data_IF_144728594474
#
_entry.id   IF_144728594474
#
_cell.length_a   1.000
_cell.length_b   1.000
_cell.length_c   1.000
_cell.angle_alpha   90.00
_cell.angle_beta   90.00
_cell.angle_gamma   90.00
#
_symmetry.space_group_name_H-M   'P 1'
#
loop_
_entity.id
_entity.type
_entity.pdbx_description
1 polymer ?
#
# COMPACT_ATOMS: atom_id res chain seq x y z
N UNK A 1 5.66 -26.31 -15.45
CA UNK A 1 4.99 -25.49 -17.30
C UNK A 1 3.20 -25.15 -16.72
N UNK A 2 3.22 -23.85 -17.09
CA UNK A 2 1.53 -23.35 -16.63
C UNK A 2 1.26 -23.24 -17.93
N UNK A 3 -0.29 -23.25 -17.84
CA UNK A 3 -1.53 -23.17 -18.92
C UNK A 3 -2.36 -22.34 -18.50
N UNK A 4 -2.35 -21.93 -17.26
CA UNK A 4 -2.73 -20.25 -16.70
C UNK A 4 -2.21 -19.37 -15.86
N UNK A 5 -2.60 -18.13 -15.43
CA UNK A 5 -1.95 -17.10 -14.95
C UNK A 5 -3.25 -16.92 -14.35
N UNK A 6 -3.20 -16.34 -13.08
CA UNK A 6 -3.83 -15.70 -12.34
C UNK A 6 -3.55 -14.23 -10.88
N UNK A 7 -4.77 -13.76 -11.33
CA UNK A 7 -4.12 -12.56 -11.07
C UNK A 7 -5.51 -11.40 -10.13
N UNK A 8 -5.02 -11.46 -8.59
CA UNK A 8 -5.43 -10.81 -7.61
C UNK A 8 -6.04 -9.25 -8.12
N UNK A 9 -8.13 -9.21 -8.39
CA UNK A 9 -8.50 -7.98 -8.39
C UNK A 9 -9.29 -7.47 -7.43
N UNK A 10 -8.44 -7.11 -6.12
CA UNK A 10 -8.75 -7.06 -4.94
C UNK A 10 -10.32 -5.18 -4.89
N UNK A 11 -9.90 -4.95 -5.48
CA UNK A 11 -11.57 -3.11 -5.80
C UNK A 11 -12.23 -4.61 -6.05
N UNK A 12 -12.88 -5.47 -6.58
CA UNK A 12 -14.06 -6.22 -6.77
C UNK A 12 -14.51 -6.78 -5.19
N UNK A 13 -13.94 -7.06 -4.31
CA UNK A 13 -14.39 -7.12 -2.45
C UNK A 13 -15.06 -6.12 -2.21
N UNK A 14 -14.79 -4.70 -2.84
CA UNK A 14 -15.78 -3.68 -2.37
C UNK A 14 -17.13 -3.25 -3.00
N UNK A 15 -17.35 -4.48 -4.15
CA UNK A 15 -18.43 -4.29 -5.22
C UNK A 15 -20.15 -4.35 -4.29
N UNK A 16 -19.78 -5.33 -3.69
CA UNK A 16 -21.17 -5.60 -3.04
C UNK A 16 -20.90 -5.51 -1.11
N UNK A 17 -22.12 -5.23 -0.33
CA UNK A 17 -22.27 -4.86 1.50
C UNK A 17 -21.95 -6.09 1.90
N UNK A 18 -22.13 -7.57 1.06
CA UNK A 18 -22.11 -8.79 1.73
C UNK A 18 -20.05 -9.06 1.29
N UNK A 19 -19.86 -8.66 0.80
CA UNK A 19 -18.04 -9.13 0.40
C UNK A 19 -17.27 -8.46 0.52
N UNK A 20 -17.38 -6.51 1.25
CA UNK A 20 -16.83 -5.98 1.69
C UNK A 20 -15.73 -6.52 2.47
N UNK A 21 -14.43 -5.97 2.45
CA UNK A 21 -13.63 -6.30 4.06
C UNK A 21 -13.16 -5.46 4.95
N UNK A 22 -14.58 -5.98 5.42
CA UNK A 22 -14.58 -4.87 7.02
C UNK A 22 -15.63 -5.45 8.03
N UNK A 23 -15.26 -5.53 8.96
CA UNK A 23 -16.18 -6.23 10.31
C UNK A 23 -17.47 -5.45 10.20
N UNK A 24 -18.50 -5.85 11.03
CA UNK A 24 -19.82 -5.13 10.63
C UNK A 24 -19.19 -4.17 12.18
N UNK A 25 -18.90 -4.00 12.81
CA UNK A 25 -18.68 -3.08 13.87
C UNK A 25 -17.85 -2.18 12.93
N UNK A 26 -17.02 -2.53 11.80
CA UNK A 26 -16.37 -1.13 11.65
C UNK A 26 -16.71 -0.29 10.08
N UNK A 27 -18.28 -0.86 10.03
CA UNK A 27 -18.77 -0.24 8.67
C UNK A 27 -19.16 1.25 8.74
N UNK A 28 -19.59 1.62 10.07
CA UNK A 28 -20.29 3.19 10.23
C UNK A 28 -18.37 3.92 10.09
N UNK A 29 -17.44 3.82 10.62
CA UNK A 29 -16.19 4.35 10.40
C UNK A 29 -15.76 4.19 9.19
N UNK A 30 -16.05 2.96 8.32
CA UNK A 30 -15.45 2.83 7.29
C UNK A 30 -16.53 3.48 5.87
N UNK A 31 -17.63 3.73 6.35
CA UNK A 31 -18.51 4.18 5.62
C UNK A 31 -19.78 5.13 5.71
N UNK A 32 -18.49 6.35 6.63
CA UNK A 32 -19.66 7.52 7.12
C UNK A 32 -21.22 8.11 6.66
N UNK A 33 -20.78 8.19 5.49
CA UNK A 33 -21.76 8.68 4.58
C UNK A 33 -22.43 7.38 3.95
N UNK A 34 -22.64 6.21 4.48
CA UNK A 34 -23.80 5.30 3.95
C UNK A 34 -22.80 4.01 2.50
N UNK A 35 -22.98 3.51 2.97
CA UNK A 35 -22.24 2.22 1.53
C UNK A 35 -22.13 2.81 0.23
N UNK A 36 -21.28 2.93 -0.74
CA UNK A 36 -21.03 2.86 -2.10
C UNK A 36 -20.11 2.15 -1.94
N UNK A 37 -19.95 1.15 -3.22
CA UNK A 37 -19.59 0.16 -4.00
C UNK A 37 -18.01 1.02 -5.12
N UNK A 38 -16.81 -0.08 -4.87
CA UNK A 38 -15.94 -0.09 -5.48
C UNK A 38 -15.70 -1.24 -6.04
N UNK A 39 -14.94 -1.12 -7.26
CA UNK A 39 -14.67 -2.52 -8.27
C UNK A 39 -13.74 -2.17 -9.12
N UNK A 40 -13.15 -3.09 -9.70
CA UNK A 40 -12.33 -2.74 -11.13
C UNK A 40 -13.18 -3.84 -12.32
N UNK A 41 -13.35 -3.14 -13.35
CA UNK A 41 -13.86 -3.56 -14.59
C UNK A 41 -12.74 -3.94 -15.84
N UNK A 42 -12.25 -5.45 -16.15
CA UNK A 42 -11.53 -5.92 -17.42
C UNK A 42 -12.65 -5.80 -18.06
N UNK A 43 -11.51 -4.89 -19.38
CA UNK A 43 -12.28 -4.42 -20.56
C UNK A 43 -11.65 -5.11 -21.38
N UNK A 44 -9.82 -5.47 -21.19
CA UNK A 44 -9.47 -6.08 -21.95
C UNK A 44 -8.02 -6.91 -21.67
N UNK A 45 -8.32 -8.31 -22.53
CA UNK A 45 -6.71 -9.06 -21.91
C UNK A 45 -5.97 -9.30 -23.32
N UNK A 46 -5.10 -9.38 -23.00
CA UNK A 46 -4.01 -9.21 -24.37
C UNK A 46 -2.65 -9.48 -23.98
N UNK A 47 -2.21 -10.25 -25.11
CA UNK A 47 -0.55 -10.83 -25.37
C UNK A 47 -0.76 -10.67 -26.96
N UNK A 48 0.11 -9.38 -27.61
CA UNK A 48 1.02 -8.96 -28.20
C UNK A 48 -0.24 -9.13 -29.41
N UNK A 49 -1.48 -7.98 -28.58
CA UNK A 49 -2.27 -7.60 -29.68
C UNK A 49 -3.57 -8.36 -29.67
N UNK A 50 -3.20 -10.07 -29.35
CA UNK A 50 -4.54 -10.78 -29.54
C UNK A 50 -5.40 -11.05 -28.21
N UNK A 51 -6.65 -10.85 -28.31
CA UNK A 51 -7.28 -11.27 -27.35
C UNK A 51 -7.14 -12.71 -26.73
N UNK A 52 -7.16 -12.68 -25.30
CA UNK A 52 -6.71 -14.08 -24.35
C UNK A 52 -8.39 -14.43 -23.65
N UNK A 53 -8.28 -15.15 -23.75
CA UNK A 53 -9.78 -15.94 -22.63
C UNK A 53 -9.20 -15.58 -21.03
N UNK A 54 -10.36 -15.61 -20.47
CA UNK A 54 -10.04 -14.71 -19.48
C UNK A 54 -11.73 -15.42 -18.55
N UNK A 55 -11.71 -15.63 -16.99
CA UNK A 55 -13.14 -15.80 -16.32
C UNK A 55 -12.17 -14.90 -15.15
N UNK A 56 -13.46 -14.26 -14.39
CA UNK A 56 -13.66 -13.96 -13.01
C UNK A 56 -13.90 -14.97 -11.98
N UNK A 57 -12.99 -15.57 -11.37
CA UNK A 57 -13.38 -16.20 -9.89
C UNK A 57 -13.07 -15.94 -8.38
N UNK A 58 -13.36 -17.00 -7.54
CA UNK A 58 -13.30 -16.26 -6.37
C UNK A 58 -14.60 -16.17 -5.60
N UNK A 59 -14.81 -15.71 -4.59
CA UNK A 59 -15.70 -16.11 -4.19
C UNK A 59 -16.24 -14.19 -3.75
N UNK A 60 -15.48 -13.64 -4.08
CA UNK A 60 -15.88 -12.17 -4.22
C UNK A 60 -15.57 -11.93 -5.52
N UNK A 61 -15.44 -12.93 -6.45
CA UNK A 61 -14.88 -12.38 -7.58
C UNK A 61 -13.81 -11.29 -7.91
N UNK A 62 -13.08 -11.92 -7.36
CA UNK A 62 -11.63 -10.79 -6.77
C UNK A 62 -10.45 -11.52 -7.14
N UNK A 63 -10.24 -12.62 -8.60
CA UNK A 63 -9.66 -13.13 -8.90
C UNK A 63 -9.96 -12.80 -10.43
N UNK A 64 -8.52 -12.96 -11.38
CA UNK A 64 -8.81 -13.18 -13.05
C UNK A 64 -8.03 -14.06 -12.95
N UNK A 65 -8.80 -15.23 -13.65
CA UNK A 65 -8.03 -16.04 -14.24
C UNK A 65 -7.99 -15.94 -15.50
N UNK A 66 -6.60 -16.10 -16.50
CA UNK A 66 -6.32 -15.88 -17.72
C UNK A 66 -5.19 -17.11 -18.74
N UNK A 67 -6.06 -17.64 -19.28
CA UNK A 67 -5.93 -18.86 -20.26
C UNK A 67 -4.41 -18.63 -20.91
N UNK A 68 -3.67 -19.74 -21.18
CA UNK A 68 -2.60 -19.11 -22.19
C UNK A 68 -2.75 -20.00 -23.36
N UNK A 69 -2.59 -19.56 -24.63
CA UNK A 69 -2.98 -19.88 -25.64
C UNK A 69 -1.35 -20.99 -25.82
N UNK A 70 -0.21 -20.65 -24.99
CA UNK A 70 0.65 -21.79 -25.33
C UNK A 70 1.30 -21.97 -23.76
N UNK A 71 1.63 -23.31 -23.13
CA UNK A 71 2.36 -23.66 -22.09
C UNK A 71 3.16 -22.96 -21.98
N UNK A 72 3.21 -21.94 -20.56
CA UNK A 72 4.54 -21.25 -20.10
C UNK A 72 5.39 -22.26 -19.49
N UNK A 73 6.38 -22.80 -19.85
CA UNK A 73 7.73 -23.22 -19.24
C UNK A 73 8.72 -22.73 -18.25
N UNK A 74 9.29 -23.36 -17.90
CA UNK A 74 10.19 -22.46 -16.51
C UNK A 74 11.39 -21.99 -17.66
N UNK A 75 11.17 -21.23 -16.64
CA UNK A 75 12.44 -19.68 -17.13
C UNK A 75 11.70 -18.88 -18.51
N UNK A 76 10.85 -19.71 -18.66
CA UNK A 76 9.53 -18.55 -19.80
C UNK A 76 8.78 -17.44 -19.33
N UNK A 77 8.47 -16.18 -20.01
CA UNK A 77 8.24 -15.26 -19.74
C UNK A 77 6.83 -14.56 -20.97
N UNK A 78 5.44 -14.08 -19.94
CA UNK A 78 4.71 -13.71 -20.82
C UNK A 78 4.04 -12.29 -20.97
N UNK A 79 3.92 -11.29 -21.82
CA UNK A 79 3.34 -10.21 -21.69
C UNK A 79 1.91 -10.11 -21.62
N UNK A 80 1.14 -9.67 -20.70
CA UNK A 80 0.05 -9.53 -20.85
C UNK A 80 -0.26 -8.31 -20.48
N UNK A 81 -0.86 -7.84 -21.55
CA UNK A 81 -1.52 -5.99 -21.56
C UNK A 81 -2.91 -6.10 -20.89
N UNK A 82 -3.46 -5.33 -20.17
CA UNK A 82 -4.44 -5.07 -19.16
C UNK A 82 -5.13 -3.80 -19.83
N UNK A 83 -6.37 -3.76 -19.98
CA UNK A 83 -7.43 -2.61 -19.52
C UNK A 83 -8.57 -2.70 -18.93
N UNK A 84 -8.66 -1.65 -17.89
CA UNK A 84 -9.11 -1.78 -16.71
C UNK A 84 -9.93 -0.71 -16.51
N UNK A 85 -11.08 0.05 -15.64
CA UNK A 85 -11.01 0.83 -15.16
C UNK A 85 -11.50 0.45 -13.63
N UNK A 86 -11.59 1.24 -12.59
CA UNK A 86 -10.91 1.37 -11.34
C UNK A 86 -12.24 2.20 -10.70
N UNK A 87 -13.40 1.97 -10.02
CA UNK A 87 -14.10 2.83 -9.20
C UNK A 87 -13.60 2.50 -7.72
N UNK A 88 -13.61 3.59 -7.15
CA UNK A 88 -13.09 3.78 -5.69
C UNK A 88 -14.46 4.37 -5.25
N UNK A 89 -15.06 3.55 -3.59
CA UNK A 89 -15.65 4.00 -3.22
C UNK A 89 -15.46 5.19 -1.82
N UNK A 90 -16.47 5.66 -2.02
CA UNK A 90 -16.46 6.76 -0.89
C UNK A 90 -16.54 6.13 1.15
N UNK A 91 -15.52 5.52 1.11
CA UNK A 91 -14.59 4.29 1.69
C UNK A 91 -13.21 5.76 3.16
N UNK A 92 -13.49 5.64 4.21
CA UNK A 92 -12.14 5.72 4.64
C UNK A 92 -11.37 4.73 4.93
N UNK A 93 -10.83 3.64 3.92
CA UNK A 93 -10.09 2.57 4.47
C UNK A 93 -9.08 2.63 2.75
N UNK A 94 -8.58 1.62 3.07
CA UNK A 94 -6.77 1.79 1.77
C UNK A 94 -7.23 2.15 0.31
N UNK A 95 -8.94 1.34 0.16
CA UNK A 95 -8.99 1.69 -1.06
C UNK A 95 -10.57 2.84 -1.23
N UNK A 96 -10.44 3.97 -1.36
CA UNK A 96 -11.51 4.64 -1.50
C UNK A 96 -11.02 6.08 -1.33
N UNK A 97 -12.01 6.70 -1.27
CA UNK A 97 -11.57 8.17 -0.98
C UNK A 97 -12.86 9.07 0.55
N UNK A 98 -12.17 9.74 1.07
CA UNK A 98 -12.64 10.60 2.04
C UNK A 98 -12.64 12.00 1.57
N UNK A 99 -13.29 12.86 2.52
CA UNK A 99 -13.29 14.42 2.37
C UNK A 99 -11.33 15.13 2.15
N UNK A 100 -10.87 14.42 2.43
CA UNK A 100 -8.93 14.48 2.58
C UNK A 100 -8.42 14.13 1.64
N UNK A 101 -8.62 12.54 1.79
CA UNK A 101 -7.44 11.89 0.88
C UNK A 101 -8.25 11.14 -0.10
N UNK A 102 -7.27 10.89 -1.12
CA UNK A 102 -7.91 9.38 -2.40
C UNK A 102 -6.90 8.47 -2.31
N UNK A 103 -7.11 7.58 -1.68
CA UNK A 103 -6.05 6.80 -1.25
C UNK A 103 -6.64 5.31 -2.29
N UNK A 104 -5.63 4.87 -2.85
CA UNK A 104 -5.33 4.32 -3.94
C UNK A 104 -4.12 2.80 -4.05
N UNK A 105 -5.06 2.05 -2.94
CA UNK A 105 -4.00 1.48 -2.79
C UNK A 105 -4.73 -0.52 -3.27
N UNK A 106 -3.75 -1.55 -3.90
CA UNK A 106 -4.28 -2.77 -4.17
C UNK A 106 -4.90 -2.51 -5.44
N UNK A 107 -4.99 -1.52 -6.75
CA UNK A 107 -5.90 -0.91 -7.10
C UNK A 107 -5.80 -1.87 -8.66
N UNK A 108 -4.71 -2.28 -9.02
CA UNK A 108 -4.39 -2.85 -10.34
C UNK A 108 -4.26 -4.46 -10.00
N UNK A 109 -4.59 -4.99 -10.86
CA UNK A 109 -4.49 -6.66 -11.18
C UNK A 109 -3.18 -7.08 -10.73
N UNK A 110 -2.74 -7.74 -9.37
CA UNK A 110 -1.70 -8.74 -8.93
C UNK A 110 -1.32 -9.63 -9.31
N UNK A 111 -0.41 -10.16 -9.69
CA UNK A 111 0.29 -11.20 -10.20
C UNK A 111 0.30 -12.23 -8.67
N UNK A 112 -0.96 -13.55 -8.81
CA UNK A 112 -0.78 -14.20 -7.59
C UNK A 112 0.53 -15.17 -7.52
N UNK A 113 0.40 -15.15 -5.84
CA UNK A 113 1.74 -15.65 -5.83
C UNK A 113 1.94 -17.65 -6.48
N UNK A 114 2.73 -18.24 -7.16
CA UNK A 114 2.91 -19.45 -7.19
C UNK A 114 4.18 -20.32 -6.77
N UNK A 115 3.68 -21.17 -5.79
CA UNK A 115 4.43 -21.66 -4.88
C UNK A 115 4.47 -23.27 -4.56
N UNK A 116 4.90 -24.34 -3.77
CA UNK A 116 4.80 -25.80 -3.95
C UNK A 116 3.57 -26.05 -3.31
N UNK A 117 2.42 -25.74 -3.56
CA UNK A 117 1.42 -25.52 -3.07
C UNK A 117 0.77 -25.21 -4.08
N UNK A 118 1.29 -24.37 -4.83
CA UNK A 118 0.41 -24.06 -6.56
C UNK A 118 0.00 -22.79 -6.01
N UNK A 119 -1.18 -22.40 -7.12
CA UNK A 119 -1.45 -21.10 -6.78
C UNK A 119 -2.15 -20.45 -5.72
N UNK A 120 -1.78 -19.11 -4.94
CA UNK A 120 -2.48 -18.49 -3.70
C UNK A 120 -3.59 -18.09 -4.46
N UNK A 121 -4.43 -18.63 -4.40
CA UNK A 121 -6.28 -17.63 -4.80
C UNK A 121 -7.35 -17.21 -3.91
N UNK A 122 -5.70 -16.74 -2.32
CA UNK A 122 -7.41 -16.55 -1.31
C UNK A 122 -7.65 -15.07 -1.82
N UNK A 123 -8.86 -15.14 -1.70
CA UNK A 123 -10.18 -13.77 -1.52
C UNK A 123 -9.33 -12.82 -0.50
N UNK A 124 -9.42 -11.54 -0.77
CA UNK A 124 -9.95 -10.42 -0.21
C UNK A 124 -10.40 -11.06 1.92
N UNK A 125 -10.00 -11.03 2.91
CA UNK A 125 -9.84 -11.35 4.10
C UNK A 125 -10.42 -9.67 4.70
N UNK A 126 -11.30 -9.76 5.57
CA UNK A 126 -11.53 -8.68 6.41
C UNK A 126 -10.64 -8.33 7.50
N UNK A 127 -9.93 -9.25 7.98
CA UNK A 127 -8.89 -9.51 9.03
C UNK A 127 -7.24 -9.37 8.13
N UNK A 128 -6.38 -8.87 8.88
CA UNK A 128 -5.02 -8.96 8.46
C UNK A 128 -4.97 -8.28 7.69
N UNK A 129 -3.63 -8.09 7.09
CA UNK A 129 -3.26 -7.82 5.58
C UNK A 129 -3.20 -8.77 4.47
N UNK A 130 -4.49 -9.10 3.57
CA UNK A 130 -4.59 -10.20 2.82
C UNK A 130 -3.83 -9.73 1.82
N UNK A 131 -2.85 -9.17 1.41
CA UNK A 131 -2.25 -9.08 0.13
C UNK A 131 -0.85 -9.68 0.50
N UNK A 132 -0.76 -11.31 -0.51
CA UNK A 132 0.56 -12.01 -0.57
C UNK A 132 0.76 -11.39 -2.27
N UNK A 133 2.10 -11.11 -2.48
CA UNK A 133 2.72 -10.88 -3.44
C UNK A 133 4.19 -10.93 -3.76
N UNK A 134 5.13 -11.65 -4.90
CA UNK A 134 6.41 -11.56 -4.85
C UNK A 134 6.73 -10.01 -5.30
N UNK A 135 7.97 -9.41 -4.97
CA UNK A 135 8.41 -8.29 -5.67
C UNK A 135 8.56 -8.24 -6.56
N UNK A 136 8.32 -6.81 -6.99
CA UNK A 136 8.15 -6.60 -8.67
C UNK A 136 8.81 -5.06 -8.70
N UNK A 137 8.85 -4.56 -10.16
CA UNK A 137 9.59 -3.15 -10.59
C UNK A 137 8.18 -2.75 -11.41
N UNK A 138 8.04 -1.76 -10.85
CA UNK A 138 6.82 -0.56 -11.55
C UNK A 138 7.39 0.56 -12.04
N UNK A 139 7.18 0.87 -13.31
CA UNK A 139 7.38 2.20 -13.83
C UNK A 139 5.69 2.24 -14.74
N UNK A 140 5.28 3.81 -13.30
CA UNK A 140 4.33 4.11 -13.88
C UNK A 140 4.06 5.34 -14.25
N UNK A 141 2.86 5.73 -15.13
CA UNK A 141 3.04 7.06 -15.83
C UNK A 141 1.27 7.48 -15.03
N UNK A 142 1.60 8.48 -14.15
CA UNK A 142 0.07 8.92 -13.75
C UNK A 142 -0.21 10.33 -14.01
N UNK A 143 -1.28 10.53 -14.52
CA UNK A 143 -2.16 11.80 -15.34
C UNK A 143 -3.32 12.06 -14.20
N UNK A 144 -2.88 13.32 -13.53
CA UNK A 144 -3.70 13.50 -12.34
C UNK A 144 -3.67 15.33 -12.48
N UNK A 145 -5.89 15.96 -11.71
CA UNK A 145 -5.53 17.01 -11.84
C UNK A 145 -4.61 17.74 -11.08
N UNK A 146 -4.07 18.67 -11.48
CA UNK A 146 -2.84 19.44 -11.35
C UNK A 146 -3.01 20.22 -9.47
N UNK A 147 -4.15 19.81 -9.24
CA UNK A 147 -4.44 20.46 -8.08
C UNK A 147 -4.33 19.65 -6.77
N UNK A 148 -3.83 18.21 -7.28
CA UNK A 148 -3.66 17.57 -5.81
C UNK A 148 -2.19 17.38 -6.25
N UNK A 149 -1.61 17.07 -4.60
CA UNK A 149 -0.35 15.97 -4.38
C UNK A 149 -0.56 15.33 -3.89
N UNK A 150 0.53 14.47 -4.86
CA UNK A 150 0.48 13.08 -5.23
C UNK A 150 1.86 12.49 -3.71
N UNK A 151 1.58 11.51 -2.62
CA UNK A 151 1.99 10.82 -2.44
C UNK A 151 2.26 8.97 -3.47
N UNK A 152 3.57 8.73 -3.31
CA UNK A 152 3.31 7.49 -3.90
C UNK A 152 4.70 6.39 -3.29
N UNK A 153 4.40 4.93 -3.55
CA UNK A 153 5.84 4.18 -3.51
C UNK A 153 6.60 4.55 -4.96
N UNK A 154 7.90 4.16 -4.77
CA UNK A 154 8.65 4.70 -5.51
C UNK A 154 8.69 5.88 -5.50
N UNK A 155 10.34 6.43 -6.50
CA UNK A 155 10.39 7.91 -7.10
C UNK A 155 9.97 8.38 -8.11
N UNK A 156 9.28 9.40 -7.61
CA UNK A 156 9.02 10.47 -8.99
C UNK A 156 10.22 11.06 -9.77
N UNK A 157 10.27 10.43 -10.88
CA UNK A 157 11.84 10.32 -12.01
C UNK A 157 11.37 11.50 -12.49
N UNK A 158 10.11 11.90 -12.71
CA UNK A 158 10.20 12.75 -14.01
C UNK A 158 7.97 13.52 -13.59
N UNK A 159 8.15 14.73 -13.53
CA UNK A 159 6.73 15.53 -13.04
C UNK A 159 6.76 16.40 -14.25
N UNK A 160 5.65 16.71 -14.68
CA UNK A 160 5.36 17.48 -16.30
C UNK A 160 3.82 17.91 -15.41
N UNK A 161 3.90 19.39 -15.58
CA UNK A 161 2.75 19.97 -14.67
C UNK A 161 1.99 21.02 -15.83
N UNK A 162 0.77 20.69 -16.33
CA UNK A 162 0.15 22.10 -16.95
C UNK A 162 -1.01 22.70 -16.38
N UNK A 163 -1.95 23.56 -16.51
CA UNK A 163 -2.54 24.44 -15.91
C UNK A 163 -3.94 23.35 -15.19
N UNK A 164 -4.20 22.15 -15.97
CA UNK A 164 -5.57 21.16 -15.49
C UNK A 164 -4.62 20.08 -14.71
N UNK A 165 -3.20 19.16 -15.46
CA UNK A 165 -3.37 17.97 -15.20
C UNK A 165 -1.75 17.96 -14.74
N UNK A 166 -1.61 17.18 -13.78
CA UNK A 166 -0.10 16.73 -13.68
C UNK A 166 0.37 15.30 -13.97
N UNK A 167 1.31 15.50 -15.34
CA UNK A 167 2.22 13.54 -15.17
C UNK A 167 3.15 13.47 -14.39
N UNK A 168 2.66 12.73 -13.68
CA UNK A 168 4.02 12.05 -13.38
C UNK A 168 4.52 10.76 -13.90
N UNK A 169 5.76 11.03 -13.73
CA UNK A 169 6.79 9.20 -14.14
C UNK A 169 7.16 8.78 -12.74
N UNK A 170 6.72 7.36 -12.26
CA UNK A 170 7.21 6.96 -11.04
C UNK A 170 8.14 5.48 -11.80
N UNK A 171 9.29 5.84 -11.22
CA UNK A 171 10.24 4.71 -10.84
C UNK A 171 9.97 3.54 -9.26
N UNK A 172 9.35 2.22 -9.14
CA UNK A 172 9.46 1.36 -7.86
C UNK A 172 10.34 0.27 -8.41
N UNK A 173 11.25 -0.32 -7.75
CA UNK A 173 12.03 -1.58 -8.17
C UNK A 173 12.22 -2.22 -6.76
N UNK A 174 11.75 -3.83 -6.86
CA UNK A 174 11.87 -4.46 -5.71
C UNK A 174 11.10 -4.22 -4.98
N UNK A 175 9.73 -3.88 -5.13
CA UNK A 175 9.13 -3.63 -4.04
C UNK A 175 7.45 -4.68 -4.20
N UNK A 176 7.10 -5.30 -3.23
CA UNK A 176 5.95 -5.89 -2.78
C UNK A 176 4.35 -5.18 -3.99
N UNK A 177 4.28 -4.25 -3.55
CA UNK A 177 3.08 -3.61 -3.86
C UNK A 177 3.27 -2.29 -4.21
N UNK A 178 2.42 -1.28 -4.81
CA UNK A 178 2.20 -0.19 -5.56
C UNK A 178 0.93 0.89 -4.78
N UNK A 179 1.59 1.14 -3.82
CA UNK A 179 0.27 2.65 -3.46
C UNK A 179 0.41 3.65 -4.00
N UNK A 180 -0.33 4.81 -4.13
CA UNK A 180 -0.32 5.99 -4.32
C UNK A 180 -1.80 6.53 -3.40
N UNK A 181 -1.50 8.14 -2.83
CA UNK A 181 -2.50 9.07 -2.13
C UNK A 181 -2.36 9.94 -2.92
N UNK A 182 -3.94 11.34 -3.19
CA UNK A 182 -3.64 12.19 -3.69
C UNK A 182 -4.27 13.00 -2.61
N UNK A 183 -4.18 14.14 -1.96
CA UNK A 183 -5.00 15.00 -1.68
C UNK A 183 -4.58 16.65 -2.12
N UNK A 184 -5.43 17.65 -2.27
CA UNK A 184 -5.22 18.97 -2.72
C UNK A 184 -4.68 19.67 -1.35
N UNK A 185 -5.29 18.89 -0.11
CA UNK A 185 -5.08 19.69 1.19
C UNK A 185 -3.62 19.56 1.66
N UNK A 186 -2.69 18.64 1.09
CA UNK A 186 -1.73 17.86 1.66
C UNK A 186 -0.64 18.86 1.69
N UNK A 187 0.61 19.37 2.74
CA UNK A 187 1.05 20.50 3.35
C UNK A 187 2.52 19.57 3.60
N UNK A 188 3.76 19.40 2.80
CA UNK A 188 4.83 18.47 2.64
C UNK A 188 5.71 18.59 2.84
N UNK A 189 6.72 18.15 4.35
CA UNK A 189 7.82 18.32 4.60
C UNK A 189 8.76 17.49 4.50
N UNK A 190 9.85 18.00 3.86
CA UNK A 190 11.34 17.33 3.80
C UNK A 190 12.44 17.09 4.24
N UNK A 191 12.57 16.09 4.49
CA UNK A 191 14.24 15.70 5.56
C UNK A 191 15.00 14.35 4.72
N UNK A 192 16.39 14.42 5.54
CA UNK A 192 17.05 13.47 4.87
C UNK A 192 17.78 12.54 5.87
N UNK A 193 17.94 10.76 5.53
CA UNK A 193 18.92 10.57 6.18
C UNK A 193 19.86 9.62 5.62
N UNK A 194 21.05 10.20 5.86
CA UNK A 194 22.19 9.80 4.77
C UNK A 194 21.77 9.78 3.35
N UNK A 195 21.33 9.21 2.20
CA UNK A 195 21.08 9.52 0.93
C UNK A 195 19.53 8.84 0.82
N UNK A 196 18.85 8.83 2.42
CA UNK A 196 17.09 8.71 1.91
C UNK A 196 16.52 10.16 2.10
N UNK A 197 15.91 10.21 1.02
CA UNK A 197 14.79 11.44 1.04
C UNK A 197 13.25 10.82 2.07
N UNK A 198 13.21 11.50 3.06
CA UNK A 198 11.87 11.43 3.78
C UNK A 198 11.07 12.62 3.41
N UNK A 199 9.97 12.21 3.19
CA UNK A 199 8.93 13.24 3.05
C UNK A 199 7.41 12.96 3.85
N UNK A 200 6.51 14.09 4.85
CA UNK A 200 5.59 13.98 5.33
C UNK A 200 4.58 14.56 4.39
N UNK A 201 3.42 14.06 4.66
CA UNK A 201 2.31 14.78 3.92
C UNK A 201 1.46 14.75 5.04
N UNK A 202 1.41 15.92 5.36
CA UNK A 202 0.08 16.60 6.27
C UNK A 202 -1.08 17.28 5.88
N UNK A 203 -2.37 16.66 6.09
CA UNK A 203 -3.37 17.55 6.47
C UNK A 203 -3.93 18.75 6.98
N UNK A 204 -2.91 18.66 8.07
CA UNK A 204 -2.64 20.10 9.18
C UNK A 204 -1.57 20.03 9.62
N UNK A 205 -1.23 21.83 9.98
CA UNK A 205 0.25 22.12 10.25
C UNK A 205 0.25 21.49 11.74
N UNK A 206 -0.87 20.48 12.52
CA UNK A 206 -0.32 20.13 13.79
C UNK A 206 0.45 18.89 13.95
N UNK A 207 0.96 18.27 14.87
CA UNK A 207 2.27 17.61 14.91
C UNK A 207 3.13 17.23 13.69
N UNK A 208 3.00 18.34 12.73
CA UNK A 208 4.09 17.92 11.27
C UNK A 208 5.48 17.85 11.48
N UNK A 209 5.94 19.26 12.44
CA UNK A 209 7.32 18.45 12.54
C UNK A 209 7.81 17.18 13.37
N UNK A 210 6.66 16.65 14.39
CA UNK A 210 7.05 15.36 15.33
C UNK A 210 7.09 14.19 13.90
N UNK A 211 6.51 14.73 12.86
CA UNK A 211 5.62 13.10 12.10
C UNK A 211 7.10 13.44 11.48
N UNK A 212 8.01 14.59 11.16
CA UNK A 212 9.80 14.26 10.36
C UNK A 212 10.30 13.47 11.25
N UNK A 213 10.06 14.12 12.71
CA UNK A 213 11.24 13.83 13.80
C UNK A 213 11.50 12.02 13.87
N UNK A 214 9.94 11.95 14.24
CA UNK A 214 9.70 10.14 14.28
C UNK A 214 9.65 9.71 12.97
N UNK A 215 9.51 9.86 11.43
CA UNK A 215 10.04 9.15 10.40
C UNK A 215 11.79 9.32 9.95
N UNK A 216 11.99 10.26 10.25
CA UNK A 216 13.99 10.02 10.54
C UNK A 216 14.68 9.40 11.58
N UNK A 217 14.18 9.33 12.51
CA UNK A 217 14.11 8.78 13.44
C UNK A 217 14.41 7.12 13.60
N UNK A 218 13.38 7.18 13.01
CA UNK A 218 12.96 5.26 13.02
C UNK A 218 13.46 4.69 12.00
N UNK A 219 13.71 5.39 10.76
CA UNK A 219 14.47 4.99 9.36
C UNK A 219 16.21 4.83 10.40
N UNK A 220 16.60 6.06 10.89
CA UNK A 220 18.40 5.95 11.83
C UNK A 220 17.98 4.83 12.36
N UNK A 221 17.33 4.26 13.33
CA UNK A 221 17.11 3.71 14.38
C UNK A 221 17.29 2.14 13.91
N UNK A 222 16.20 2.06 12.77
CA UNK A 222 16.03 0.51 12.31
C UNK A 222 17.18 0.35 11.10
N UNK A 223 17.77 1.09 10.61
CA UNK A 223 18.85 1.29 9.94
C UNK A 223 20.32 0.30 10.37
N UNK A 224 20.20 1.30 11.26
CA UNK A 224 20.81 0.30 11.95
C UNK A 224 21.46 -0.57 13.14
N UNK A 225 20.05 -1.77 13.35
CA UNK A 225 19.46 -2.44 14.04
C UNK A 225 19.97 -3.52 12.71
N UNK A 226 19.08 -3.26 11.47
CA UNK A 226 18.91 -4.20 10.90
C UNK A 226 19.66 -4.35 9.33
N UNK A 227 20.29 -2.99 9.35
CA UNK A 227 20.86 -2.82 7.92
C UNK A 227 20.00 -1.52 7.26
N UNK A 228 21.04 -1.22 6.22
CA UNK A 228 20.64 -0.32 5.75
C UNK A 228 19.27 0.26 5.00
N UNK A 229 18.23 0.79 5.26
CA UNK A 229 16.87 0.96 4.32
C UNK A 229 17.17 0.69 2.74
N UNK A 230 16.62 0.17 2.24
CA UNK A 230 17.23 -0.22 0.87
C UNK A 230 16.63 0.83 -0.06
N UNK A 231 15.58 1.32 -0.24
CA UNK A 231 15.01 2.62 -0.76
C UNK A 231 15.70 4.08 -0.24
N UNK A 232 15.71 4.50 -1.97
CA UNK A 232 16.23 6.04 -1.90
C UNK A 232 14.80 7.04 -1.19
N UNK A 233 13.82 6.57 -1.24
CA UNK A 233 12.41 6.95 -0.80
C UNK A 233 11.78 6.89 0.28
N UNK A 234 11.57 7.47 0.92
CA UNK A 234 10.28 7.36 2.35
C UNK A 234 9.27 8.14 2.53
N UNK A 235 7.79 7.79 2.57
CA UNK A 235 6.89 8.53 2.98
C UNK A 235 5.87 8.24 3.74
N UNK A 236 5.69 9.38 4.89
CA UNK A 236 4.72 8.98 5.75
C UNK A 236 3.50 10.05 5.30
N UNK A 237 2.12 9.61 5.50
CA UNK A 237 1.13 10.09 4.77
C UNK A 237 -0.28 10.33 5.62
N UNK A 238 -0.47 11.35 6.33
CA UNK A 238 -1.38 11.49 6.83
C UNK A 238 -3.00 11.18 6.25
N UNK A 239 -3.81 10.33 6.59
CA UNK A 239 -5.23 10.13 5.26
C UNK A 239 -6.36 9.88 6.08
N UNK A 240 -7.00 9.86 5.27
CA UNK A 240 -8.53 9.33 5.55
C UNK A 240 -8.99 8.16 5.85
N UNK A 241 -8.16 8.30 7.09
CA UNK A 241 -7.97 6.38 6.89
C UNK A 241 -8.10 6.31 8.90
N UNK A 242 -9.01 4.61 9.41
CA UNK A 242 -9.54 4.23 10.23
C UNK A 242 -8.90 3.47 11.27
N UNK A 243 -8.24 2.61 11.11
CA UNK A 243 -7.38 1.51 10.72
C UNK A 243 -5.66 1.84 11.99
N UNK A 244 -5.36 2.96 11.96
CA UNK A 244 -4.39 3.40 12.47
C UNK A 244 -2.62 3.61 11.33
N UNK A 245 -2.20 2.45 11.28
CA UNK A 245 -1.30 2.68 9.94
C UNK A 245 -1.39 1.73 8.94
N UNK A 246 -0.33 1.40 7.96
CA UNK A 246 -0.76 0.89 6.83
C UNK A 246 1.04 0.57 6.38
N UNK A 247 1.52 0.26 5.73
CA UNK A 247 2.95 -0.44 5.72
C UNK A 247 3.26 -0.56 4.38
N UNK A 248 2.53 0.05 3.45
CA UNK A 248 3.01 0.19 1.67
C UNK A 248 4.54 0.33 1.44
N UNK A 249 5.13 -0.28 0.86
CA UNK A 249 7.03 0.02 0.28
C UNK A 249 6.80 1.47 -0.04
N UNK A 250 7.90 1.98 0.84
CA UNK A 250 8.66 3.07 0.54
C UNK A 250 7.21 4.27 0.64
N UNK A 251 6.12 3.71 1.43
CA UNK A 251 4.80 4.98 1.58
C UNK A 251 4.03 3.84 3.14
N UNK A 252 3.94 4.65 3.77
CA UNK A 252 3.20 4.29 5.06
C UNK A 252 1.78 5.35 5.60
N UNK A 253 0.81 4.76 5.30
CA UNK A 253 -0.15 5.56 6.00
C UNK A 253 -0.46 5.75 7.34
N UNK A 254 -1.30 7.19 7.47
CA UNK A 254 -1.66 6.94 9.13
C UNK A 254 -2.59 7.80 8.93
N UNK A 255 -3.71 6.88 10.12
CA UNK A 255 -4.90 8.13 10.25
C UNK A 255 -4.56 9.29 10.71
N UNK A 256 -5.32 10.16 10.28
CA UNK A 256 -5.08 11.89 10.14
C UNK A 256 -5.57 12.15 11.82
N UNK A 257 -6.56 11.15 12.43
CA UNK A 257 -7.47 11.60 13.78
C UNK A 257 -5.89 11.38 14.86
N UNK A 258 -4.76 10.99 14.48
CA UNK A 258 -4.03 10.93 15.27
C UNK A 258 -2.82 12.09 15.31
N UNK A 259 -3.07 12.91 14.60
CA UNK A 259 -2.00 14.40 14.57
C UNK A 259 -2.36 15.15 15.37
N UNK A 260 -2.56 15.10 16.61
CA UNK A 260 -3.00 15.90 17.71
C UNK A 260 -1.95 15.40 19.05
N UNK A 261 -2.22 17.01 19.68
CA UNK A 261 -0.86 16.71 21.33
C UNK A 261 -1.72 15.61 22.13
N UNK A 262 -3.06 15.15 22.01
CA UNK A 262 -3.33 14.10 23.62
C UNK A 262 -3.10 12.73 22.69
N UNK A 263 -2.96 12.30 21.00
CA UNK A 263 -2.42 11.17 20.82
C UNK A 263 -1.03 11.23 20.36
N UNK A 264 0.05 12.29 20.92
CA UNK A 264 1.32 12.30 20.25
C UNK A 264 2.11 10.78 20.71
N UNK A 265 1.70 10.19 21.79
CA UNK A 265 2.94 9.18 21.68
C UNK A 265 1.91 7.98 20.47
N UNK A 266 0.87 8.00 20.48
CA UNK A 266 0.13 7.08 19.78
C UNK A 266 0.64 7.10 18.00
N UNK A 267 0.55 8.65 18.07
CA UNK A 267 1.08 8.96 16.74
C UNK A 267 2.46 8.30 16.36
N UNK A 268 3.77 8.64 17.38
CA UNK A 268 5.04 8.28 17.33
C UNK A 268 5.08 7.11 16.88
N UNK A 269 4.37 6.15 18.22
CA UNK A 269 4.17 4.32 18.16
C UNK A 269 3.90 3.86 17.23
N UNK A 270 2.56 4.44 16.36
CA UNK A 270 2.33 4.21 15.03
C UNK A 270 3.06 4.39 14.02
N UNK A 271 3.94 5.61 13.50
CA UNK A 271 4.72 5.87 12.80
C UNK A 271 6.08 5.02 12.65
N UNK A 272 6.68 4.89 14.26
CA UNK A 272 7.74 3.74 14.32
C UNK A 272 7.38 2.49 13.81
N UNK A 273 6.10 1.88 14.10
CA UNK A 273 5.73 0.59 13.55
C UNK A 273 5.65 0.33 12.13
N UNK A 274 4.83 1.49 11.77
CA UNK A 274 4.50 1.21 9.97
C UNK A 274 6.10 1.19 9.94
N UNK A 275 7.34 2.18 9.87
CA UNK A 275 8.05 2.01 9.31
C UNK A 275 9.07 1.22 9.66
N UNK A 276 8.91 0.05 10.75
CA UNK A 276 9.58 -1.11 11.13
C UNK A 276 9.16 -2.03 9.91
N UNK A 277 8.02 -2.14 9.24
CA UNK A 277 7.59 -3.02 8.07
C UNK A 277 7.96 -2.67 7.06
N UNK A 278 8.68 -1.46 6.89
CA UNK A 278 9.83 -1.43 6.05
C UNK A 278 10.67 -2.57 5.79
N UNK A 279 11.37 -3.52 6.59
CA UNK A 279 12.16 -4.17 6.99
C UNK A 279 11.81 -6.00 7.14
N UNK A 280 10.27 -5.94 8.14
CA UNK A 280 9.66 -6.88 8.07
C UNK A 280 8.16 -6.84 7.58
N UNK A 281 8.31 -6.76 6.16
CA UNK A 281 6.80 -7.01 4.87
C UNK A 281 8.11 -6.37 3.97
N UNK A 282 8.21 -5.06 3.73
CA UNK A 282 8.75 -4.57 2.25
C UNK A 282 9.95 -5.66 1.65
N UNK A 283 10.92 -5.53 2.89
CA UNK A 283 11.86 -6.29 2.32
C UNK A 283 11.82 -8.23 2.76
N UNK A 284 11.43 -8.78 4.03
CA UNK A 284 11.21 -9.78 4.25
C UNK A 284 9.92 -9.94 4.23
N UNK A 285 9.46 -10.51 3.44
CA UNK A 285 7.90 -11.14 3.30
C UNK A 285 7.95 -12.28 3.81
N UNK A 286 6.40 -12.32 4.27
CA UNK A 286 6.04 -13.85 4.36
C UNK A 286 4.59 -13.64 3.77
N UNK A 287 3.60 -14.77 3.75
CA UNK A 287 2.27 -14.98 3.75
C UNK A 287 1.62 -14.64 5.01
N UNK A 288 1.50 -13.09 5.17
CA UNK A 288 0.46 -12.75 5.80
C UNK A 288 -1.07 -13.24 6.23
N UNK A 289 -1.67 -14.10 5.43
CA UNK A 289 -2.92 -14.50 5.63
C UNK A 289 -3.10 -15.58 6.29
N UNK A 290 -1.68 -16.37 6.42
CA UNK A 290 -1.87 -17.58 7.58
C UNK A 290 -0.48 -17.46 8.28
N UNK A 291 0.23 -16.84 8.36
CA UNK A 291 0.82 -16.45 9.29
C UNK A 291 1.29 -14.78 9.63
N UNK A 292 0.32 -13.95 9.71
CA UNK A 292 0.46 -12.41 10.31
C UNK A 292 1.21 -12.19 11.34
N UNK A 293 1.72 -12.83 12.16
CA UNK A 293 2.36 -12.70 13.43
C UNK A 293 4.20 -12.83 13.48
N UNK A 294 4.32 -13.07 11.91
CA UNK A 294 5.53 -13.19 11.42
C UNK A 294 6.27 -12.01 11.25
N UNK A 295 5.28 -10.89 10.84
CA UNK A 295 5.96 -9.15 10.50
C UNK A 295 5.18 -8.65 11.54
N UNK A 296 4.00 -9.01 12.32
CA UNK A 296 3.56 -8.08 13.08
C UNK A 296 4.00 -8.19 14.47
N UNK A 297 4.88 -9.75 14.69
CA UNK A 297 5.47 -9.91 15.94
C UNK A 297 6.92 -8.93 15.88
N UNK A 298 7.70 -9.37 14.66
CA UNK A 298 9.25 -8.85 14.36
C UNK A 298 9.05 -7.48 14.57
N UNK A 299 8.09 -6.72 14.23
CA UNK A 299 7.62 -5.01 13.49
C UNK A 299 7.58 -4.71 14.98
N UNK A 300 6.26 -5.41 15.79
CA UNK A 300 5.70 -4.77 17.50
C UNK A 300 7.50 -5.09 18.19
N UNK A 301 8.05 -5.68 17.92
CA UNK A 301 9.06 -6.11 18.89
C UNK A 301 10.50 -4.68 18.62
N UNK A 302 10.15 -4.76 17.16
CA UNK A 302 11.29 -3.36 16.97
C UNK A 302 10.44 -2.16 17.18
N UNK A 303 9.28 -2.09 17.18
CA UNK A 303 8.84 -0.92 17.93
C UNK A 303 9.26 -0.65 19.53
N UNK A 304 9.35 -1.49 20.43
CA UNK A 304 9.87 -1.73 21.14
C UNK A 304 11.17 -1.39 21.39
N UNK A 305 11.76 -1.73 20.47
CA UNK A 305 13.24 -1.41 20.56
C UNK A 305 13.79 0.02 19.92
N UNK A 306 12.46 0.54 19.35
CA UNK A 306 12.72 1.64 18.85
C UNK A 306 12.62 2.67 20.57
N UNK A 307 11.52 2.68 20.95
CA UNK A 307 11.97 3.48 22.17
C UNK A 307 12.62 3.11 23.11
N UNK A 308 13.29 2.03 23.66
CA UNK A 308 14.72 2.08 24.20
C UNK A 308 15.62 2.43 23.43
N UNK A 309 15.97 2.39 22.32
CA UNK A 309 16.84 3.18 22.05
C UNK A 309 17.21 4.55 22.08
N UNK A 310 15.34 5.24 21.72
CA UNK A 310 15.21 6.81 21.36
C UNK A 310 15.23 7.37 22.87
N UNK A 311 14.44 6.42 24.08
CA UNK A 311 14.37 7.09 25.39
C UNK A 311 14.97 6.30 26.50
N UNK A 312 15.60 5.27 26.18
CA UNK A 312 16.01 4.38 26.76
C UNK A 312 15.56 3.14 27.54
N UNK A 313 15.81 2.05 28.06
CA UNK A 313 15.70 0.60 28.14
C UNK A 313 13.89 0.53 28.99
N UNK A 314 14.37 1.54 30.24
CA UNK A 314 13.17 2.16 30.82
C UNK A 314 11.15 2.28 30.12
N UNK A 315 11.97 3.14 29.38
CA UNK A 315 10.79 3.13 28.39
C UNK A 315 10.23 2.40 27.51
N UNK A 316 10.85 1.31 26.85
CA UNK A 316 10.60 0.13 26.16
C UNK A 316 9.63 -0.82 27.57
N UNK A 317 9.79 -0.87 28.16
CA UNK A 317 9.04 -2.03 29.08
C UNK A 317 7.61 -1.53 29.49
N UNK A 318 7.16 0.15 29.57
CA UNK A 318 5.98 0.85 29.41
C UNK A 318 5.06 0.54 28.15
#
# INVERSE_FOLDING_TARGET
>A
TLDKVYLHIYPNAFCDKKSIPFEESEMERAYPNGFNEGYIDIKNVLNNNNKMKYEIIGDKNDILEVKLDKLLKEGESIKIDLKYNVKLPNCLGRFGYGENTVNVTNWFPIACVYDDKGWNLKSYEAVGDPFYSDTSNFEVRLLAPSKYKLATTGEIVEQKTDTEKTLYTIDAKLVRDFAFILSDKFTISKTKYKDVLINTYNLNENMSQEAVDVAKSSIDIFSNLFGDYPYNTYSVVASDFFIGGMEYPMLVMIDESLYNNENKFLLEYVIAHETAHQWWYSVVGNYEISEPWLDEALTEYSTVLYFEQKYGKETGDK
#
